data_IF_031824698017
#
_entry.id   IF_031824698017
#
_cell.length_a   1.000
_cell.length_b   1.000
_cell.length_c   1.000
_cell.angle_alpha   90.00
_cell.angle_beta   90.00
_cell.angle_gamma   90.00
#
_symmetry.space_group_name_H-M   'P 1'
#
loop_
_entity.id
_entity.type
_entity.pdbx_description
1 polymer ?
#
# COMPACT_ATOMS: atom_id res chain seq x y z
N UNK A 1 -1.44 -21.00 -18.26
CA UNK A 1 -0.45 -20.77 -17.61
C UNK A 1 -0.49 -21.48 -16.02
N UNK A 2 -1.51 -22.66 -15.59
CA UNK A 2 -1.54 -23.29 -14.39
C UNK A 2 -0.63 -24.14 -13.71
N UNK A 3 0.27 -24.27 -14.61
CA UNK A 3 0.92 -25.08 -13.85
C UNK A 3 2.67 -23.98 -13.52
N UNK A 4 2.28 -22.68 -13.77
CA UNK A 4 3.39 -21.81 -13.11
C UNK A 4 3.11 -20.55 -12.11
N UNK A 5 1.42 -20.75 -12.21
CA UNK A 5 0.60 -19.68 -11.84
C UNK A 5 -0.45 -19.78 -10.93
N UNK A 6 -1.12 -19.14 -10.16
CA UNK A 6 -2.15 -19.41 -9.25
C UNK A 6 -2.85 -18.52 -9.01
N UNK A 7 -4.04 -18.27 -8.56
CA UNK A 7 -4.85 -17.00 -8.01
C UNK A 7 -4.34 -17.24 -6.38
N UNK A 8 -3.65 -16.15 -5.81
CA UNK A 8 -4.00 -16.38 -4.35
C UNK A 8 -4.40 -15.70 -3.31
N UNK A 9 -5.13 -16.26 -2.91
CA UNK A 9 -6.37 -15.81 -1.80
C UNK A 9 -6.31 -15.35 -0.57
N UNK A 10 -4.95 -15.88 0.52
CA UNK A 10 -4.84 -16.02 2.16
C UNK A 10 -3.27 -16.24 1.71
N UNK A 11 -2.80 -16.52 3.02
CA UNK A 11 -1.23 -16.42 3.39
C UNK A 11 -0.46 -17.82 3.14
N UNK A 12 -1.80 -18.88 3.21
CA UNK A 12 -1.28 -20.27 3.36
C UNK A 12 -1.09 -20.43 1.20
N UNK A 13 -1.54 -19.32 0.54
CA UNK A 13 -1.59 -19.82 -0.94
C UNK A 13 0.09 -19.13 -1.05
N UNK A 14 0.62 -18.58 -0.08
CA UNK A 14 2.16 -17.69 -0.27
C UNK A 14 2.99 -19.36 -0.16
N UNK A 15 2.71 -19.81 0.99
CA UNK A 15 3.40 -21.59 1.52
C UNK A 15 3.43 -22.45 0.62
N UNK A 16 2.22 -22.40 -0.11
CA UNK A 16 1.54 -23.33 -1.05
C UNK A 16 2.70 -23.49 -2.43
N UNK A 17 2.51 -21.72 -2.59
CA UNK A 17 3.54 -21.45 -4.22
C UNK A 17 5.05 -21.18 -3.98
N UNK A 18 5.56 -21.73 -2.52
CA UNK A 18 6.74 -22.02 -2.07
C UNK A 18 6.96 -23.58 -2.78
N UNK A 19 6.11 -24.29 -1.60
CA UNK A 19 6.05 -25.94 -2.08
C UNK A 19 5.93 -26.25 -3.20
N UNK A 20 4.96 -25.76 -4.24
CA UNK A 20 4.66 -26.27 -5.60
C UNK A 20 5.88 -25.44 -6.40
N UNK A 21 6.88 -24.88 -5.91
CA UNK A 21 7.35 -24.08 -6.74
C UNK A 21 6.75 -23.40 -7.91
N UNK A 22 6.08 -22.56 -7.50
CA UNK A 22 4.49 -21.93 -8.14
C UNK A 22 4.84 -20.26 -7.81
N UNK A 23 4.29 -19.45 -8.86
CA UNK A 23 4.01 -18.21 -8.06
C UNK A 23 2.67 -17.89 -7.85
N UNK A 24 2.33 -17.30 -6.55
CA UNK A 24 0.58 -17.05 -6.46
C UNK A 24 0.62 -15.29 -6.47
N UNK A 25 -0.49 -15.19 -7.44
CA UNK A 25 -0.71 -13.90 -7.85
C UNK A 25 -2.06 -13.05 -6.80
N UNK A 26 -1.81 -12.07 -5.97
CA UNK A 26 -2.68 -11.64 -5.41
C UNK A 26 -3.24 -10.47 -6.64
N UNK A 27 -4.11 -9.93 -6.55
CA UNK A 27 -4.74 -8.84 -7.37
C UNK A 27 -5.11 -7.30 -6.26
N UNK A 28 -4.84 -6.59 -6.44
CA UNK A 28 -5.00 -5.18 -5.36
C UNK A 28 -5.51 -4.00 -6.33
N UNK A 29 -6.30 -3.04 -5.92
CA UNK A 29 -6.11 -1.83 -6.96
C UNK A 29 -5.50 -0.30 -6.19
N UNK A 30 -4.92 -0.06 -7.02
CA UNK A 30 -3.73 1.10 -6.92
C UNK A 30 -4.67 2.72 -6.40
N UNK A 31 -6.03 2.31 -6.63
CA UNK A 31 -7.09 3.19 -5.76
C UNK A 31 -8.16 2.89 -5.24
N UNK A 32 -9.22 3.45 -4.64
CA UNK A 32 -10.69 3.07 -4.37
C UNK A 32 -11.37 3.53 -5.73
N UNK A 33 -11.30 3.90 -6.68
CA UNK A 33 -12.29 4.02 -7.87
C UNK A 33 -13.36 2.78 -8.14
N UNK A 34 -13.03 1.52 -7.66
CA UNK A 34 -14.31 0.36 -8.17
C UNK A 34 -15.10 0.42 -6.92
N UNK A 35 -15.12 1.24 -5.89
CA UNK A 35 -16.20 1.13 -4.78
C UNK A 35 -16.57 2.18 -4.59
N UNK A 36 -16.63 3.49 -5.65
CA UNK A 36 -17.23 4.49 -5.91
C UNK A 36 -17.28 5.56 -4.30
N UNK A 37 -18.26 5.64 -4.30
CA UNK A 37 -19.25 6.34 -3.06
C UNK A 37 -20.17 5.03 -1.92
N UNK A 38 -20.00 3.96 -2.46
CA UNK A 38 -20.92 2.46 -1.82
C UNK A 38 -19.72 1.78 -1.25
N UNK A 39 -20.13 1.31 0.10
CA UNK A 39 -18.83 1.34 0.99
C UNK A 39 -19.13 -0.38 0.77
N UNK A 40 -20.64 -1.03 0.60
CA UNK A 40 -20.95 -2.46 0.04
C UNK A 40 -20.11 -2.79 -0.75
N UNK A 41 -19.57 -1.98 -2.09
CA UNK A 41 -18.73 -2.77 -2.87
C UNK A 41 -17.29 -3.36 -2.35
N UNK A 42 -16.93 -2.80 -1.26
CA UNK A 42 -15.45 -3.51 -0.54
C UNK A 42 -15.88 -4.98 -0.50
N UNK A 43 -16.87 -5.33 0.05
CA UNK A 43 -17.04 -7.01 0.14
C UNK A 43 -17.54 -7.46 -1.08
N UNK A 44 -17.96 -6.85 -2.69
CA UNK A 44 -17.97 -7.46 -3.72
C UNK A 44 -16.22 -7.41 -4.10
N UNK A 45 -15.84 -6.68 -4.05
CA UNK A 45 -14.63 -6.55 -4.43
C UNK A 45 -13.11 -7.41 -4.31
N UNK A 46 -14.04 -7.43 -2.62
CA UNK A 46 -12.59 -8.70 -1.76
C UNK A 46 -13.14 -10.20 -2.29
N UNK A 47 -14.56 -10.64 -2.71
CA UNK A 47 -15.39 -11.72 -2.97
C UNK A 47 -14.61 -11.80 -4.65
N UNK A 48 -14.23 -10.88 -4.73
CA UNK A 48 -13.63 -11.06 -6.24
C UNK A 48 -11.92 -11.40 -6.50
N UNK A 49 -11.73 -11.26 -5.66
CA UNK A 49 -10.33 -11.73 -5.10
C UNK A 49 -9.58 -10.52 -4.61
N UNK A 50 -10.23 -9.25 -4.96
CA UNK A 50 -8.87 -8.03 -4.09
C UNK A 50 -8.36 -8.43 -2.81
N UNK A 51 -7.07 -8.12 -2.64
CA UNK A 51 -6.55 -8.48 -1.65
C UNK A 51 -5.80 -6.79 -0.68
N UNK A 52 -5.62 -6.44 -1.71
CA UNK A 52 -4.41 -4.91 -1.30
C UNK A 52 -5.53 -3.81 -2.00
N UNK A 53 -5.47 -2.55 -1.30
CA UNK A 53 -6.56 -1.70 -1.90
C UNK A 53 -5.88 -0.19 -0.98
N UNK A 54 -5.39 0.67 -2.55
CA UNK A 54 -5.09 1.85 -1.78
C UNK A 54 -6.28 2.74 -1.81
N UNK A 55 -6.07 3.75 -0.99
CA UNK A 55 -7.23 5.13 -0.17
C UNK A 55 -7.05 6.09 -1.74
N UNK A 56 -6.14 6.07 -1.98
CA UNK A 56 -5.96 7.14 -2.91
C UNK A 56 -4.36 7.11 -3.87
N UNK A 57 -4.83 7.50 -5.04
CA UNK A 57 -3.81 7.59 -5.99
C UNK A 57 -3.16 8.88 -6.48
N UNK A 58 -1.71 9.43 -6.10
CA UNK A 58 -1.55 10.83 -6.22
C UNK A 58 -2.33 11.83 -5.73
N UNK A 59 -3.12 12.24 -5.99
CA UNK A 59 -4.54 12.72 -5.89
C UNK A 59 -5.04 12.73 -4.42
N UNK A 60 -6.19 14.01 -4.29
CA UNK A 60 -7.19 13.59 -3.83
C UNK A 60 -8.22 12.89 -4.08
N UNK A 61 -8.75 12.38 -3.66
CA UNK A 61 -9.78 11.13 -3.59
C UNK A 61 -10.98 11.80 -2.43
N UNK A 62 -11.76 10.42 -2.69
CA UNK A 62 -13.07 10.94 -1.38
C UNK A 62 -12.29 10.42 -0.13
N UNK A 63 -11.44 9.59 0.21
CA UNK A 63 -11.38 8.70 0.99
C UNK A 63 -9.88 9.73 2.00
N UNK A 64 -9.36 9.61 1.08
CA UNK A 64 -7.87 10.11 1.75
C UNK A 64 -6.99 11.18 0.68
N UNK A 65 -5.82 12.37 1.22
CA UNK A 65 -5.19 13.20 0.69
C UNK A 65 -4.16 12.33 0.06
N UNK A 66 -4.07 12.61 -1.78
CA UNK A 66 -2.66 12.12 -2.28
C UNK A 66 -0.96 12.62 -2.05
N UNK A 67 -0.60 12.22 -1.88
CA UNK A 67 1.18 12.39 -1.92
C UNK A 67 1.34 13.92 -2.75
N UNK A 68 0.70 14.37 -4.04
CA UNK A 68 0.80 15.37 -5.24
C UNK A 68 -0.47 16.46 -4.50
N UNK A 69 -0.79 16.36 -3.74
CA UNK A 69 -1.56 17.44 -3.22
C UNK A 69 -0.57 18.43 -2.25
N UNK A 70 -0.88 19.63 -2.94
CA UNK A 70 -0.10 20.86 -1.75
C UNK A 70 -0.36 21.23 -0.67
N UNK A 71 -1.67 20.46 0.30
CA UNK A 71 -2.31 20.36 1.38
C UNK A 71 -3.04 18.96 1.75
N UNK A 72 -2.33 18.45 2.62
CA UNK A 72 -2.67 17.02 3.25
C UNK A 72 -3.61 17.19 3.99
N UNK A 73 -5.02 17.40 3.74
CA UNK A 73 -5.89 17.02 4.67
C UNK A 73 -6.24 15.94 5.81
N UNK A 74 -5.48 14.74 5.37
CA UNK A 74 -5.62 13.27 6.13
C UNK A 74 -6.88 12.21 5.55
N UNK A 75 -7.34 11.51 6.42
CA UNK A 75 -8.16 10.60 6.25
C UNK A 75 -9.59 11.27 6.22
N UNK A 76 -10.61 11.22 5.34
CA UNK A 76 -11.69 12.25 5.29
C UNK A 76 -12.82 10.63 6.46
N UNK A 77 -14.00 11.37 6.71
CA UNK A 77 -14.99 10.97 7.59
C UNK A 77 -15.10 9.29 6.58
N UNK A 78 -15.26 9.60 5.56
CA UNK A 78 -16.41 8.45 4.50
C UNK A 78 -14.50 7.21 4.41
N UNK A 79 -13.34 7.80 3.90
CA UNK A 79 -12.16 7.26 4.54
C UNK A 79 -12.07 6.25 5.69
N UNK A 80 -12.58 6.44 6.56
CA UNK A 80 -12.38 6.09 8.11
C UNK A 80 -13.41 4.91 8.05
N UNK A 81 -14.96 4.61 7.68
CA UNK A 81 -15.91 3.99 7.53
C UNK A 81 -15.23 2.81 6.44
N UNK A 82 -14.44 2.87 5.12
CA UNK A 82 -13.53 2.15 4.43
C UNK A 82 -12.63 1.39 4.75
N UNK A 83 -11.76 2.12 5.51
CA UNK A 83 -10.26 1.46 6.25
C UNK A 83 -10.96 0.07 7.74
N UNK A 84 -12.39 0.98 8.48
CA UNK A 84 -13.12 -0.42 9.11
C UNK A 84 -13.56 -1.45 8.44
N UNK A 85 -13.87 -1.41 7.26
CA UNK A 85 -14.51 -2.02 6.37
C UNK A 85 -13.81 -3.09 5.53
N UNK A 86 -12.30 -2.41 4.98
CA UNK A 86 -11.53 -3.21 4.51
C UNK A 86 -10.99 -3.94 5.45
N UNK A 87 -10.86 -3.81 6.94
CA UNK A 87 -10.24 -4.67 8.15
C UNK A 87 -11.27 -5.34 8.17
N UNK A 88 -12.25 -5.42 8.18
CA UNK A 88 -13.98 -6.90 8.75
C UNK A 88 -13.43 -7.52 7.62
N UNK A 89 -13.13 -7.29 6.27
CA UNK A 89 -13.63 -7.95 5.15
C UNK A 89 -11.85 -8.91 4.69
N UNK A 90 -10.78 -8.20 5.32
CA UNK A 90 -9.21 -8.65 5.44
C UNK A 90 -8.68 -8.37 4.04
N UNK A 91 -9.15 -7.08 3.23
CA UNK A 91 -8.35 -6.18 2.39
C UNK A 91 -7.17 -5.32 2.99
N UNK A 92 -5.54 -5.31 3.00
CA UNK A 92 -4.94 -4.45 3.09
C UNK A 92 -4.88 -3.36 2.85
N UNK A 93 -4.52 -2.09 3.91
CA UNK A 93 -4.56 -0.92 3.20
C UNK A 93 -3.14 -0.66 2.87
N UNK A 94 -3.33 -0.05 1.47
CA UNK A 94 -1.85 0.60 0.99
C UNK A 94 -2.11 2.09 0.89
N UNK A 95 -1.01 2.24 1.87
CA UNK A 95 -1.08 3.88 1.49
C UNK A 95 0.09 4.02 0.41
N UNK A 96 0.93 3.95 -0.51
CA UNK A 96 1.93 3.77 -1.04
C UNK A 96 1.90 5.15 -2.13
N UNK A 97 0.71 5.61 -2.44
CA UNK A 97 0.63 6.96 -2.85
C UNK A 97 -0.37 7.63 -2.53
N UNK A 98 -0.31 7.87 -0.52
CA UNK A 98 -0.92 8.32 0.07
C UNK A 98 -0.44 9.65 0.68
N UNK A 99 -0.18 10.83 1.18
CA UNK A 99 -0.04 11.66 2.01
C UNK A 99 0.55 11.61 2.90
N UNK A 100 1.41 11.84 3.64
CA UNK A 100 2.02 11.81 5.07
C UNK A 100 1.25 11.66 6.17
N UNK A 101 0.11 12.65 6.85
CA UNK A 101 -0.57 13.00 7.45
C UNK A 101 -1.52 11.62 7.07
N UNK A 102 -2.27 11.60 5.98
CA UNK A 102 -3.17 10.67 5.47
C UNK A 102 -2.57 9.32 6.09
N UNK A 103 -1.47 8.91 5.52
CA UNK A 103 -0.82 7.66 5.95
C UNK A 103 -1.23 7.63 7.67
N UNK A 104 -0.10 8.56 8.11
CA UNK A 104 -0.64 8.63 9.90
C UNK A 104 -2.06 8.36 10.41
N UNK A 105 -3.12 8.86 10.02
CA UNK A 105 -4.30 8.81 10.21
C UNK A 105 -4.64 7.71 9.67
N UNK A 106 -4.18 6.83 8.39
CA UNK A 106 -4.57 5.50 8.78
C UNK A 106 -3.94 4.10 9.08
N UNK A 107 -2.87 4.46 9.91
CA UNK A 107 -2.50 3.65 10.96
C UNK A 107 -3.05 3.93 12.60
N UNK A 108 -3.47 4.59 12.70
CA UNK A 108 -3.90 5.04 13.65
C UNK A 108 -5.30 4.39 13.77
N UNK A 109 -6.51 4.58 12.39
CA UNK A 109 -7.98 4.11 12.45
C UNK A 109 -7.70 2.93 12.25
N UNK A 110 -6.71 2.30 11.51
CA UNK A 110 -6.80 0.66 11.24
C UNK A 110 -6.37 -0.37 12.36
N UNK A 111 -7.36 -1.56 12.67
CA UNK A 111 -7.10 -2.29 13.49
C UNK A 111 -5.83 -3.26 13.31
N UNK A 112 -5.83 -3.65 11.84
CA UNK A 112 -4.78 -4.46 11.44
C UNK A 112 -3.60 -3.37 10.76
N UNK A 113 -2.54 -4.29 11.06
CA UNK A 113 -1.39 -3.35 9.93
C UNK A 113 -1.66 -3.64 8.44
N UNK A 114 -1.29 -1.96 8.54
CA UNK A 114 -1.13 -1.54 7.01
C UNK A 114 0.26 -1.77 6.11
N UNK A 115 -0.24 -1.58 5.20
CA UNK A 115 1.28 -1.37 3.77
C UNK A 115 1.30 -0.47 3.00
N UNK A 116 2.63 -0.34 3.08
CA UNK A 116 3.44 0.95 2.10
C UNK A 116 3.85 -0.02 1.01
N UNK A 117 3.52 -0.67 0.00
CA UNK A 117 4.06 -1.33 -1.11
C UNK A 117 4.89 -1.44 -1.53
N UNK A 118 4.72 0.10 -2.51
CA UNK A 118 6.34 0.16 -3.19
C UNK A 118 6.53 1.99 -2.63
N UNK A 119 7.60 2.35 -1.99
CA UNK A 119 7.76 3.30 -1.59
C UNK A 119 9.56 3.45 -0.85
N UNK A 120 10.18 4.62 -0.67
CA UNK A 120 11.71 4.27 -0.19
C UNK A 120 11.56 5.54 0.81
N UNK A 121 13.23 4.94 1.81
CA UNK A 121 13.27 6.04 2.91
C UNK A 121 13.24 7.99 2.37
N UNK A 122 12.99 8.80 2.79
CA UNK A 122 12.93 9.76 2.22
C UNK A 122 14.23 10.18 2.84
N UNK A 123 14.98 9.69 3.75
CA UNK A 123 16.67 10.43 4.18
C UNK A 123 17.21 10.11 2.67
N UNK A 124 17.24 8.84 2.27
CA UNK A 124 17.72 8.34 1.58
C UNK A 124 18.09 9.26 0.13
N UNK A 125 16.42 9.89 -0.62
CA UNK A 125 16.55 10.22 -1.59
C UNK A 125 15.42 10.75 -1.46
N UNK A 126 15.17 12.35 -1.53
CA UNK A 126 14.08 13.15 -1.47
C UNK A 126 13.25 13.03 -2.64
N UNK A 127 12.33 12.40 -2.80
CA UNK A 127 11.55 12.44 -3.62
C UNK A 127 9.47 12.30 -3.01
N UNK A 128 8.79 13.10 -3.80
CA UNK A 128 7.49 13.24 -2.96
C UNK A 128 6.60 11.92 -2.39
N UNK A 129 7.39 10.36 -3.32
CA UNK A 129 6.61 9.70 -2.95
C UNK A 129 7.26 8.65 -2.12
N UNK A 130 8.44 8.98 -1.34
CA UNK A 130 9.26 8.31 0.14
C UNK A 130 8.84 9.15 0.85
N UNK A 131 8.89 8.24 1.80
CA UNK A 131 8.33 8.45 3.42
C UNK A 131 9.66 8.60 4.47
N UNK A 132 9.07 9.43 5.28
CA UNK A 132 9.79 10.39 6.39
C UNK A 132 9.92 9.61 7.40
N UNK A 133 11.42 9.34 7.97
CA UNK A 133 11.64 7.98 9.22
C UNK A 133 10.71 8.24 10.29
N UNK A 134 9.72 9.21 10.74
CA UNK A 134 8.88 9.28 11.46
C UNK A 134 7.58 8.13 11.10
N UNK A 135 7.34 8.47 10.05
CA UNK A 135 6.28 7.56 9.72
C UNK A 135 6.81 6.16 8.83
N UNK A 136 8.08 5.90 8.87
CA UNK A 136 8.21 4.38 8.83
C UNK A 136 8.48 4.08 9.86
N UNK A 137 8.61 4.96 11.59
CA UNK A 137 9.14 4.22 12.25
C UNK A 137 7.69 4.38 13.12
N UNK A 138 6.80 4.45 12.60
CA UNK A 138 5.05 4.53 13.45
C UNK A 138 4.56 3.01 12.87
N UNK A 139 5.04 2.84 11.33
CA UNK A 139 4.60 1.78 10.49
C UNK A 139 5.07 0.71 11.06
N UNK A 140 6.17 0.64 11.29
CA UNK A 140 6.89 -0.80 12.35
C UNK A 140 6.38 -0.75 13.61
N UNK A 141 6.33 0.06 14.46
CA UNK A 141 5.14 0.05 15.23
C UNK A 141 4.22 -0.71 15.06
N UNK A 142 3.38 -0.10 14.19
CA UNK A 142 1.89 -0.64 14.41
C UNK A 142 1.92 -2.05 13.33
N UNK A 143 3.47 -2.53 13.61
CA UNK A 143 3.42 -3.50 12.63
C UNK A 143 2.68 -4.22 11.09
N UNK A 144 3.08 -3.00 10.59
CA UNK A 144 2.84 -2.76 9.08
C UNK A 144 4.32 -3.14 8.83
N UNK A 145 4.18 -2.85 6.75
CA UNK A 145 5.44 -3.29 5.86
C UNK A 145 5.79 -2.32 5.72
N UNK A 146 7.07 -1.93 4.59
CA UNK A 146 7.76 -1.11 3.49
C UNK A 146 7.96 -2.51 2.63
N UNK A 147 7.03 -1.75 1.23
CA UNK A 147 8.04 -3.21 0.13
C UNK A 147 8.81 -1.74 -0.92
N UNK A 148 10.30 -1.93 -1.04
CA UNK A 148 10.96 -0.78 -1.54
C UNK A 148 11.02 -0.87 -2.69
N UNK A 149 10.85 0.34 -3.27
CA UNK A 149 10.40 0.81 -5.11
C UNK A 149 11.99 0.95 -5.79
N UNK A 150 12.00 -0.16 -7.09
CA UNK A 150 13.37 0.47 -8.02
C UNK A 150 12.83 1.36 -8.47
N UNK A 151 11.28 2.42 -8.84
CA UNK A 151 10.81 2.49 -9.90
C UNK A 151 12.43 4.13 -9.66
N UNK A 152 12.42 4.65 -10.70
CA UNK A 152 13.99 5.59 -10.96
C UNK A 152 13.55 7.11 -10.04
N UNK A 153 12.67 7.56 -10.27
CA UNK A 153 12.12 9.00 -9.41
C UNK A 153 12.05 8.68 -8.15
N UNK A 154 12.10 7.46 -7.32
CA UNK A 154 12.10 6.46 -5.95
C UNK A 154 13.63 6.56 -5.53
N UNK A 155 14.51 6.92 -6.82
CA UNK A 155 16.04 6.38 -6.19
C UNK A 155 17.00 7.20 -6.10
N UNK A 156 17.99 7.35 -5.22
CA UNK A 156 19.28 8.21 -5.73
C UNK A 156 19.61 7.84 -6.90
N UNK A 157 20.25 8.84 -7.37
CA UNK A 157 20.73 8.57 -9.04
C UNK A 157 19.68 8.25 -9.79
N UNK A 158 18.71 8.36 -9.86
CA UNK A 158 17.62 7.62 -10.76
C UNK A 158 18.14 6.33 -11.61
N UNK A 159 18.06 6.38 -12.74
CA UNK A 159 18.15 5.39 -13.49
C UNK A 159 19.61 4.63 -13.32
N UNK A 160 20.47 5.55 -12.66
CA UNK A 160 21.70 4.80 -12.67
C UNK A 160 22.20 4.50 -11.23
N UNK A 161 21.10 4.41 -10.31
CA UNK A 161 21.45 3.72 -8.87
C UNK A 161 21.88 2.01 -9.27
N UNK A 162 22.95 1.87 -8.66
CA UNK A 162 23.72 0.86 -8.80
C UNK A 162 23.05 -0.07 -7.66
N UNK A 163 22.86 -1.47 -7.16
CA UNK A 163 22.85 -2.17 -6.84
C UNK A 163 23.37 -2.24 -5.18
N UNK A 164 24.37 -1.48 -4.92
CA UNK A 164 24.92 -1.23 -3.62
C UNK A 164 24.44 -0.23 -3.35
N UNK A 165 24.19 0.78 -3.88
CA UNK A 165 23.69 2.32 -3.58
C UNK A 165 22.20 1.70 -3.17
N UNK A 166 21.32 0.80 -3.96
CA UNK A 166 19.89 0.09 -2.94
C UNK A 166 19.87 -0.18 -1.97
N UNK A 167 20.91 -1.42 -1.60
CA UNK A 167 21.50 -2.12 -0.53
C UNK A 167 21.89 -1.06 0.73
N UNK A 168 22.22 -0.09 0.42
CA UNK A 168 22.74 1.17 1.73
C UNK A 168 21.57 2.00 2.28
N UNK A 169 20.41 1.70 1.33
CA UNK A 169 19.25 2.29 1.87
C UNK A 169 18.37 1.42 2.71
N UNK A 170 18.62 -0.04 3.13
CA UNK A 170 17.93 -1.22 3.60
C UNK A 170 18.32 -1.28 4.92
#
# INVERSE_FOLDING_TARGET
>A
NSDLIFHGKNYKDIEKAKEQKKTAIFFGFQNCSPIEDDINLIEKVHHLGCKFMQLTYNNQSLLATGCYEKIDSGVTNFGKEVIKEMNRVGIVIDMSHSAEKSTFDAIEISEKPIAITHANPLFWHKAIRNKSNDLLKTLAKSGGMIGLSLYPHHLKDGTNCSLENFCEMT
#
